data_IF_243883120163
#
_entry.id   IF_243883120163
#
_cell.length_a   1.000
_cell.length_b   1.000
_cell.length_c   1.000
_cell.angle_alpha   90.00
_cell.angle_beta   90.00
_cell.angle_gamma   90.00
#
_symmetry.space_group_name_H-M   'P 1'
#
loop_
_entity.id
_entity.type
_entity.pdbx_description
1 polymer ?
#
# COMPACT_ATOMS: atom_id res chain seq x y z
N UNK A 1 -2.49 14.79 16.73
CA UNK A 1 -2.11 14.10 15.70
C UNK A 1 -3.14 14.00 14.20
N UNK A 2 -2.78 14.62 13.08
CA UNK A 2 -4.15 14.21 12.10
C UNK A 2 -3.94 13.06 11.81
N UNK A 3 -4.53 12.90 10.77
CA UNK A 3 -4.87 11.40 10.02
C UNK A 3 -3.95 10.55 9.55
N UNK A 4 -3.49 11.92 8.96
CA UNK A 4 -1.93 11.34 8.09
C UNK A 4 -0.91 11.19 9.02
N UNK A 5 -1.15 11.29 10.00
CA UNK A 5 0.12 10.97 10.67
C UNK A 5 0.09 10.06 11.87
N UNK A 6 -1.27 9.79 12.00
CA UNK A 6 -1.24 7.87 12.73
C UNK A 6 -1.29 6.76 11.92
N UNK A 7 -0.87 7.02 10.12
CA UNK A 7 -0.99 5.85 9.61
C UNK A 7 0.64 5.89 8.92
N UNK A 8 1.26 7.35 9.49
CA UNK A 8 2.45 7.51 9.01
C UNK A 8 3.86 6.46 9.47
N UNK A 9 4.54 6.11 8.51
CA UNK A 9 6.34 5.53 9.04
C UNK A 9 7.00 6.46 8.98
N UNK A 10 7.67 6.72 10.92
CA UNK A 10 8.96 7.53 10.42
C UNK A 10 10.52 6.78 9.37
N UNK A 11 11.22 7.33 9.49
CA UNK A 11 12.17 7.38 8.73
C UNK A 11 13.05 5.70 8.82
N UNK A 12 13.25 5.27 10.41
CA UNK A 12 13.52 4.16 10.92
C UNK A 12 12.40 2.85 10.57
N UNK A 13 11.49 3.19 10.63
CA UNK A 13 10.24 2.20 10.22
C UNK A 13 10.11 2.16 8.90
N UNK A 14 10.28 3.18 8.26
CA UNK A 14 10.26 3.13 6.65
C UNK A 14 11.30 2.32 6.10
N UNK A 15 12.20 2.38 6.44
CA UNK A 15 13.46 1.38 6.09
C UNK A 15 13.50 0.14 6.67
N UNK A 16 12.62 -0.17 7.47
CA UNK A 16 12.52 -1.69 8.03
C UNK A 16 11.37 -2.03 7.08
N UNK A 17 10.08 -1.54 6.73
CA UNK A 17 9.34 -2.26 6.00
C UNK A 17 9.77 -2.30 4.41
N UNK A 18 10.55 -1.59 3.71
CA UNK A 18 11.20 -1.80 2.65
C UNK A 18 12.31 -2.74 2.61
N UNK A 19 13.14 -2.67 4.00
CA UNK A 19 13.88 -3.66 3.66
C UNK A 19 12.93 -5.17 4.30
N UNK A 20 12.29 -5.33 4.87
CA UNK A 20 11.46 -6.68 4.78
C UNK A 20 10.65 -6.87 3.43
N UNK A 21 10.53 -6.22 3.18
CA UNK A 21 9.68 -6.45 1.63
C UNK A 21 10.52 -6.86 0.48
N UNK A 22 11.96 -6.42 0.44
CA UNK A 22 13.19 -6.75 -0.31
C UNK A 22 13.20 -8.24 0.65
N UNK A 23 13.28 -8.23 1.89
CA UNK A 23 13.75 -9.46 1.75
C UNK A 23 13.12 -11.10 1.74
N UNK A 24 11.33 -10.99 1.55
CA UNK A 24 10.40 -11.37 0.86
C UNK A 24 10.93 -11.75 -0.33
N UNK A 25 11.17 -11.12 -1.58
CA UNK A 25 11.27 -11.25 -2.66
C UNK A 25 12.81 -11.82 -2.60
N UNK A 26 13.52 -11.61 -2.11
CA UNK A 26 15.00 -12.36 -1.98
C UNK A 26 14.69 -14.01 -1.71
N UNK A 27 14.01 -14.48 -0.59
CA UNK A 27 13.86 -15.43 -0.10
C UNK A 27 12.47 -16.17 -1.34
N UNK A 28 11.97 -15.91 -2.50
CA UNK A 28 10.80 -15.83 -2.96
C UNK A 28 12.04 -16.50 -3.85
N UNK A 29 12.97 -15.88 -4.70
CA UNK A 29 14.02 -15.86 -5.66
C UNK A 29 15.22 -16.70 -5.23
N UNK A 30 15.85 -17.22 -3.73
CA UNK A 30 16.45 -18.27 -3.16
C UNK A 30 15.47 -19.66 -3.50
N UNK A 31 14.30 -19.60 -3.48
CA UNK A 31 13.26 -20.80 -3.98
C UNK A 31 12.83 -21.31 -5.21
N UNK A 32 12.98 -20.43 -5.83
CA UNK A 32 12.40 -20.41 -7.77
C UNK A 32 13.72 -21.35 -8.04
N UNK A 33 13.02 -22.89 -8.26
CA UNK A 33 13.59 -23.71 -9.01
C UNK A 33 14.11 -23.60 -10.67
N UNK A 34 13.32 -22.98 -11.41
CA UNK A 34 13.40 -22.55 -12.90
C UNK A 34 14.15 -21.27 -12.98
N UNK A 35 15.76 -21.28 -13.22
CA UNK A 35 17.16 -20.21 -13.56
C UNK A 35 16.12 -18.74 -14.18
N UNK A 36 15.40 -19.38 -15.75
CA UNK A 36 15.18 -18.24 -16.35
C UNK A 36 13.86 -17.17 -15.51
N UNK A 37 12.95 -17.75 -15.02
CA UNK A 37 11.96 -17.55 -13.72
C UNK A 37 13.01 -16.59 -13.00
N UNK A 38 13.72 -17.42 -12.28
CA UNK A 38 14.69 -16.62 -10.87
C UNK A 38 15.60 -15.48 -11.36
N UNK A 39 16.10 -15.16 -12.64
CA UNK A 39 16.52 -14.34 -13.47
C UNK A 39 15.72 -12.97 -13.59
N UNK A 40 14.92 -13.24 -13.95
CA UNK A 40 13.36 -11.89 -13.88
C UNK A 40 13.34 -11.85 -12.79
N UNK A 41 12.86 -12.30 -11.57
CA UNK A 41 12.89 -11.69 -10.40
C UNK A 41 13.56 -10.66 -9.64
N UNK A 42 14.94 -11.59 -9.73
CA UNK A 42 16.21 -10.84 -9.85
C UNK A 42 16.58 -9.43 -10.60
N UNK A 43 16.32 -9.49 -11.94
CA UNK A 43 15.76 -7.97 -12.50
C UNK A 43 15.23 -7.14 -11.80
N UNK A 44 13.40 -7.67 -11.88
CA UNK A 44 12.37 -7.09 -11.06
C UNK A 44 12.81 -6.51 -9.40
N UNK A 45 13.72 -7.42 -8.78
CA UNK A 45 14.48 -6.94 -7.81
C UNK A 45 15.30 -5.63 -7.61
N UNK A 46 16.05 -5.64 -8.22
CA UNK A 46 17.24 -4.78 -8.71
C UNK A 46 16.26 -3.24 -9.14
N UNK A 47 15.17 -3.30 -10.25
CA UNK A 47 13.99 -2.19 -10.42
C UNK A 47 13.40 -2.05 -9.56
N UNK A 48 13.24 -2.65 -8.33
CA UNK A 48 12.10 -2.51 -7.84
C UNK A 48 13.32 -1.67 -6.40
N UNK A 49 14.55 -2.21 -6.28
CA UNK A 49 15.39 -1.61 -4.98
C UNK A 49 15.69 -0.13 -5.45
N UNK A 50 16.09 0.01 -6.91
CA UNK A 50 16.41 1.72 -7.43
C UNK A 50 14.91 2.34 -6.98
N UNK A 51 13.73 2.07 -7.70
CA UNK A 51 12.48 2.96 -7.37
C UNK A 51 12.24 3.29 -5.59
N UNK A 52 12.80 1.81 -4.79
CA UNK A 52 12.64 2.67 -3.15
C UNK A 52 14.34 3.47 -3.13
N UNK A 53 15.19 3.22 -3.48
CA UNK A 53 16.38 4.14 -3.30
C UNK A 53 15.83 5.36 -3.65
N UNK A 54 15.87 5.31 -5.04
CA UNK A 54 15.20 7.13 -5.20
C UNK A 54 14.28 7.64 -4.03
N UNK A 55 13.10 6.92 -4.26
CA UNK A 55 12.48 7.31 -2.99
C UNK A 55 12.79 7.88 -1.81
N UNK A 56 13.24 7.16 -0.98
CA UNK A 56 14.36 7.37 0.22
C UNK A 56 14.72 8.32 0.06
N UNK A 57 16.04 8.33 -0.68
CA UNK A 57 17.19 9.66 -0.76
C UNK A 57 16.06 10.93 -0.88
N UNK A 58 15.14 11.13 -1.77
CA UNK A 58 14.28 12.41 -1.71
C UNK A 58 13.33 12.88 -0.91
N UNK A 59 13.58 11.26 -0.01
CA UNK A 59 12.16 11.36 1.30
C UNK A 59 12.97 11.39 2.85
N UNK A 60 14.08 10.71 2.93
CA UNK A 60 14.52 10.33 4.12
C UNK A 60 16.27 11.08 3.96
N UNK A 61 16.59 10.95 2.75
CA UNK A 61 18.04 11.11 2.36
C UNK A 61 19.32 9.92 2.14
N UNK A 62 19.99 9.40 2.00
CA UNK A 62 20.57 8.59 1.74
C UNK A 62 21.14 7.22 2.45
N UNK A 63 19.89 6.69 2.04
CA UNK A 63 20.08 5.22 2.82
C UNK A 63 19.79 4.10 2.09
N UNK A 64 20.42 2.60 2.54
CA UNK A 64 20.41 1.65 1.99
C UNK A 64 19.43 0.18 3.20
N UNK A 65 18.83 -0.30 2.22
CA UNK A 65 17.83 -1.38 2.73
C UNK A 65 19.05 -2.31 3.30
N UNK A 66 18.25 -3.30 4.33
CA UNK A 66 19.32 -3.89 5.11
C UNK A 66 18.73 -5.12 4.30
N UNK A 67 19.77 -6.09 4.06
CA UNK A 67 19.79 -7.36 3.20
C UNK A 67 19.60 -8.60 4.11
N UNK A 68 20.54 -8.39 5.06
CA UNK A 68 20.63 -10.06 5.66
C UNK A 68 19.78 -10.15 6.74
N UNK A 69 19.63 -11.49 7.49
CA UNK A 69 18.51 -11.15 8.14
C UNK A 69 18.78 -11.14 10.04
N UNK A 70 20.11 -10.83 9.85
CA UNK A 70 20.54 -10.64 11.39
C UNK A 70 20.13 -9.06 11.56
N UNK A 71 20.30 -8.23 10.76
CA UNK A 71 20.21 -7.05 10.77
C UNK A 71 18.52 -6.34 10.88
N UNK A 72 18.13 -7.49 10.25
CA UNK A 72 16.83 -6.72 9.78
C UNK A 72 15.65 -8.12 11.40
N UNK A 73 16.74 -8.31 12.16
CA UNK A 73 16.19 -9.02 13.03
C UNK A 73 16.29 -7.80 14.76
N UNK A 74 17.44 -7.39 14.62
CA UNK A 74 17.82 -6.31 15.30
C UNK A 74 17.43 -5.40 15.40
N UNK A 75 17.13 -4.91 13.65
CA UNK A 75 16.23 -3.53 13.27
C UNK A 75 14.69 -3.70 14.00
N UNK A 76 13.76 -4.80 13.83
CA UNK A 76 12.24 -5.26 14.42
C UNK A 76 12.53 -5.08 15.85
N UNK A 77 13.68 -5.92 16.79
CA UNK A 77 12.93 -6.02 17.93
C UNK A 77 13.93 -4.25 18.70
N UNK A 78 14.46 -3.50 18.20
CA UNK A 78 14.71 -1.85 18.68
C UNK A 78 13.35 -1.17 18.19
N UNK A 79 12.71 -1.49 16.78
CA UNK A 79 11.52 -0.53 16.59
C UNK A 79 10.42 -1.07 17.45
N UNK A 80 10.85 -2.06 17.72
CA UNK A 80 9.37 -3.42 19.00
C UNK A 80 9.49 -2.35 20.02
N UNK A 81 11.33 -2.02 20.72
CA UNK A 81 11.35 -1.54 21.73
C UNK A 81 10.81 -0.13 22.28
N UNK A 82 11.15 0.78 21.20
CA UNK A 82 10.97 2.04 21.00
C UNK A 82 9.47 2.43 20.64
N UNK A 83 8.32 1.69 20.11
CA UNK A 83 6.95 2.01 20.02
C UNK A 83 6.40 2.35 21.28
N UNK A 84 6.71 1.52 22.44
CA UNK A 84 6.33 2.08 23.46
C UNK A 84 4.74 1.39 23.57
N UNK A 85 4.10 2.54 24.02
CA UNK A 85 2.20 2.19 23.93
C UNK A 85 1.67 2.82 22.45
N UNK A 86 2.48 3.68 21.67
CA UNK A 86 1.83 3.85 19.98
C UNK A 86 2.50 2.21 19.44
N UNK A 87 1.83 1.61 19.31
CA UNK A 87 2.03 0.20 19.01
C UNK A 87 1.45 0.12 17.22
N UNK A 88 0.50 1.23 16.97
CA UNK A 88 -0.18 1.35 15.69
C UNK A 88 0.82 0.87 14.18
N UNK A 89 2.11 2.01 14.09
CA UNK A 89 3.53 1.93 13.36
C UNK A 89 3.84 0.11 13.16
N UNK A 90 4.28 -0.07 13.87
CA UNK A 90 4.34 -1.91 14.04
C UNK A 90 3.05 -2.63 13.78
N UNK A 91 1.71 -2.81 13.50
CA UNK A 91 0.72 -3.24 12.86
C UNK A 91 0.38 -2.93 11.69
N UNK A 92 1.07 -1.93 10.81
CA UNK A 92 0.78 -1.61 9.83
C UNK A 92 1.87 -1.84 8.82
N UNK A 93 3.03 -2.01 9.45
CA UNK A 93 4.32 -2.87 8.72
C UNK A 93 4.02 -4.05 8.74
N UNK A 94 3.33 -4.94 9.50
CA UNK A 94 2.95 -6.03 9.40
C UNK A 94 1.61 -6.35 8.45
N UNK A 95 0.83 -5.32 8.29
CA UNK A 95 0.00 -5.29 7.81
C UNK A 95 0.36 -5.22 5.99
N UNK A 96 1.28 -4.30 5.89
CA UNK A 96 1.92 -4.11 4.19
C UNK A 96 2.96 -5.26 3.61
N UNK A 97 3.13 -6.18 5.08
CA UNK A 97 3.93 -7.14 4.58
C UNK A 97 3.14 -8.30 4.36
N UNK A 98 2.12 -8.55 5.00
CA UNK A 98 0.84 -9.13 4.74
C UNK A 98 0.07 -9.10 3.09
N UNK A 99 0.48 -7.81 3.11
CA UNK A 99 -0.40 -7.48 1.25
C UNK A 99 0.62 -7.09 0.43
N UNK A 100 1.28 -7.12 0.19
CA UNK A 100 2.39 -6.81 -0.12
C UNK A 100 2.66 -7.98 -1.83
N UNK A 101 2.63 -7.72 -2.80
CA UNK A 101 2.71 -8.18 -4.08
C UNK A 101 3.60 -7.63 -4.99
N UNK A 102 4.60 -8.48 -4.89
CA UNK A 102 6.08 -7.99 -5.98
C UNK A 102 5.82 -8.41 -7.60
N UNK A 103 6.75 -8.38 -8.58
CA UNK A 103 6.51 -8.74 -9.36
C UNK A 103 5.36 -8.05 -10.27
N UNK A 104 4.72 -7.05 -10.22
CA UNK A 104 3.83 -6.17 -10.88
C UNK A 104 4.88 -5.19 -11.95
N UNK A 105 4.32 -4.94 -13.07
CA UNK A 105 5.06 -4.14 -14.21
C UNK A 105 6.20 -3.12 -13.38
N UNK A 106 7.24 -2.40 -13.98
CA UNK A 106 8.06 -1.48 -13.60
C UNK A 106 8.71 -1.07 -15.51
N UNK A 107 8.80 -0.01 -15.45
CA UNK A 107 9.40 0.49 -16.52
C UNK A 107 11.03 0.37 -16.70
N UNK A 108 11.54 -0.74 -17.40
CA UNK A 108 13.30 -0.33 -17.57
C UNK A 108 13.65 1.17 -18.51
N UNK A 109 14.77 1.65 -18.06
CA UNK A 109 14.92 2.83 -18.96
C UNK A 109 14.92 2.66 -20.24
N UNK A 110 14.97 2.80 -21.07
CA UNK A 110 15.62 2.51 -22.94
C UNK A 110 16.64 3.36 -22.67
N UNK A 111 18.23 2.26 -23.42
CA UNK A 111 18.81 2.94 -23.64
C UNK A 111 19.10 3.17 -25.06
N UNK A 112 18.96 4.54 -25.54
CA UNK A 112 19.24 4.45 -27.02
C UNK A 112 18.62 5.89 -27.28
N UNK A 113 18.11 6.73 -28.57
CA UNK A 113 17.99 7.81 -29.42
C UNK A 113 16.43 7.45 -30.27
N UNK A 114 15.94 5.99 -29.56
CA UNK A 114 14.27 6.15 -30.15
C UNK A 114 13.47 6.32 -29.57
N UNK A 115 12.99 7.70 -29.79
CA UNK A 115 11.88 8.16 -28.84
C UNK A 115 10.76 7.14 -29.57
N UNK A 116 10.16 6.48 -28.90
CA UNK A 116 8.87 6.07 -29.31
C UNK A 116 9.02 4.65 -28.99
N UNK A 117 7.75 3.94 -28.57
CA UNK A 117 7.39 2.58 -28.76
C UNK A 117 8.11 1.36 -28.68
N UNK A 118 8.82 1.75 -27.31
CA UNK A 118 9.12 -0.09 -26.26
C UNK A 118 9.49 0.64 -24.92
N UNK A 119 8.34 1.25 -24.34
CA UNK A 119 8.39 0.68 -23.11
C UNK A 119 7.92 -0.65 -23.07
N UNK A 120 9.26 -1.39 -22.44
CA UNK A 120 9.31 -3.16 -22.45
C UNK A 120 8.49 -2.44 -21.02
N UNK A 121 6.98 -3.02 -21.38
CA UNK A 121 5.66 -3.31 -19.91
C UNK A 121 6.87 -4.56 -19.67
N UNK A 122 7.85 -4.83 -18.71
CA UNK A 122 7.90 -6.09 -17.69
C UNK A 122 6.49 -7.30 -18.03
N UNK A 123 6.20 -7.04 -19.06
CA UNK A 123 5.20 -8.26 -19.45
C UNK A 123 5.36 -10.01 -18.22
N UNK A 124 5.58 -9.59 -17.49
CA UNK A 124 5.45 -10.88 -16.94
C UNK A 124 4.08 -11.39 -16.85
N UNK A 125 3.79 -11.83 -18.13
CA UNK A 125 2.74 -12.65 -18.32
C UNK A 125 2.91 -14.02 -18.29
N UNK A 126 4.03 -14.68 -17.66
CA UNK A 126 4.29 -15.87 -16.69
C UNK A 126 3.50 -16.15 -15.37
N UNK A 127 2.71 -15.05 -14.49
CA UNK A 127 1.87 -15.30 -13.58
C UNK A 127 2.44 -16.01 -12.75
N UNK A 128 3.35 -15.92 -12.49
CA UNK A 128 4.56 -16.75 -11.16
C UNK A 128 4.47 -15.89 -9.71
N UNK A 129 3.18 -15.89 -9.41
CA UNK A 129 2.85 -15.49 -7.89
C UNK A 129 4.11 -16.21 -6.89
N UNK A 130 4.28 -14.86 -6.49
CA UNK A 130 5.26 -15.24 -5.02
C UNK A 130 4.58 -16.40 -4.35
N UNK A 131 5.21 -16.97 -3.27
CA UNK A 131 4.71 -18.01 -3.06
C UNK A 131 4.19 -17.70 -1.58
N UNK A 132 3.08 -17.20 -1.42
CA UNK A 132 2.27 -16.49 -0.22
C UNK A 132 2.20 -17.35 0.95
N UNK A 133 2.27 -18.91 0.49
CA UNK A 133 2.10 -19.66 2.12
C UNK A 133 3.73 -19.69 2.66
N UNK A 134 4.82 -19.98 2.03
CA UNK A 134 6.36 -19.44 2.11
C UNK A 134 6.52 -18.23 2.99
N UNK A 135 6.16 -17.26 2.47
CA UNK A 135 6.22 -15.80 2.57
C UNK A 135 5.28 -15.88 3.43
N UNK A 136 4.52 -16.85 4.54
CA UNK A 136 3.84 -16.59 5.67
C UNK A 136 4.34 -16.95 6.46
N UNK A 137 5.05 -18.09 6.66
CA UNK A 137 6.41 -18.33 7.67
C UNK A 137 6.88 -17.18 7.71
N UNK A 138 8.16 -15.91 7.10
CA UNK A 138 8.89 -15.05 7.39
C UNK A 138 7.79 -13.79 7.69
N UNK A 139 6.71 -13.82 7.50
CA UNK A 139 5.80 -12.61 7.96
C UNK A 139 5.92 -12.64 9.55
N UNK A 140 5.05 -14.31 9.48
CA UNK A 140 5.10 -14.51 11.31
C UNK A 140 6.28 -14.53 12.00
N UNK A 141 7.14 -14.76 11.15
CA UNK A 141 8.78 -14.62 12.07
C UNK A 141 8.95 -13.27 12.81
N UNK A 142 8.84 -12.32 11.91
CA UNK A 142 9.26 -10.71 11.98
C UNK A 142 7.88 -9.90 12.78
N UNK A 143 6.38 -10.70 12.61
CA UNK A 143 5.34 -10.46 13.40
C UNK A 143 6.12 -10.33 14.64
N UNK A 144 6.13 -11.81 15.04
CA UNK A 144 6.77 -12.15 16.60
C UNK A 144 7.63 -10.96 17.44
N UNK A 145 9.33 -10.40 15.92
CA UNK A 145 10.17 -9.86 16.49
C UNK A 145 9.65 -7.90 16.86
N UNK A 146 8.30 -7.82 15.96
CA UNK A 146 7.70 -6.72 16.60
C UNK A 146 6.53 -6.61 17.42
N UNK A 147 6.55 -7.99 18.36
CA UNK A 147 5.61 -7.92 19.23
C UNK A 147 4.21 -7.84 18.59
N UNK A 148 4.16 -8.14 17.74
CA UNK A 148 2.71 -8.81 17.25
C UNK A 148 2.34 -10.01 17.00
N UNK A 149 1.04 -10.70 17.53
CA UNK A 149 0.93 -12.30 17.69
C UNK A 149 1.09 -12.64 16.41
N UNK A 150 1.45 -14.25 16.14
CA UNK A 150 1.51 -14.26 14.26
C UNK A 150 0.02 -14.99 13.88
N UNK A 151 -0.93 -15.20 14.61
CA UNK A 151 -1.84 -15.54 13.88
C UNK A 151 -2.60 -14.38 13.44
N UNK A 152 -2.46 -12.96 13.65
CA UNK A 152 -2.99 -11.27 13.25
C UNK A 152 -2.65 -11.69 11.75
N UNK A 153 -1.30 -11.67 11.38
CA UNK A 153 -1.01 -12.48 9.86
C UNK A 153 -2.14 -12.60 9.12
N UNK A 154 -2.53 -14.02 9.36
CA UNK A 154 -3.82 -14.73 8.74
C UNK A 154 -4.76 -13.97 9.11
N UNK A 155 -5.14 -13.49 10.03
CA UNK A 155 -6.49 -12.70 10.37
C UNK A 155 -6.42 -11.05 9.15
N UNK A 156 -5.71 -10.36 9.08
CA UNK A 156 -5.58 -9.91 8.25
C UNK A 156 -5.55 -9.84 6.79
N UNK A 157 -4.90 -11.15 5.75
CA UNK A 157 -5.13 -11.64 4.92
C UNK A 157 -6.71 -12.02 4.83
N UNK A 158 -7.42 -12.72 5.80
CA UNK A 158 -8.35 -13.11 5.42
C UNK A 158 -9.97 -12.00 5.60
N UNK A 159 -9.84 -10.72 6.32
CA UNK A 159 -10.27 -9.48 6.91
C UNK A 159 -10.11 -8.85 5.28
N UNK A 160 -8.96 -8.51 4.55
CA UNK A 160 -8.65 -7.97 3.63
C UNK A 160 -9.47 -8.15 2.67
N UNK A 161 -9.33 -10.14 2.44
CA UNK A 161 -10.24 -10.69 1.21
C UNK A 161 -11.64 -10.28 1.34
N UNK A 162 -11.69 -10.56 1.98
CA UNK A 162 -13.55 -10.42 2.66
C UNK A 162 -14.03 -8.35 2.39
N UNK A 163 -13.21 -7.88 3.02
CA UNK A 163 -13.36 -6.29 2.85
C UNK A 163 -13.16 -6.33 0.95
N UNK A 164 -12.41 -6.49 -0.11
CA UNK A 164 -12.23 -6.02 -1.69
C UNK A 164 -13.77 -6.93 -2.01
N UNK A 165 -13.80 -8.02 -1.83
CA UNK A 165 -15.13 -9.14 -2.17
C UNK A 165 -16.72 -7.72 -2.01
N UNK A 166 -16.95 -7.40 -0.93
CA UNK A 166 -17.63 -6.36 -0.44
C UNK A 166 -17.86 -5.41 -1.11
N UNK A 167 -16.80 -4.96 -0.84
CA UNK A 167 -16.29 -3.33 -1.37
C UNK A 167 -16.70 -3.35 -2.81
N UNK A 168 -16.06 -4.35 -3.63
CA UNK A 168 -15.97 -4.02 -4.83
C UNK A 168 -17.38 -4.78 -5.23
N UNK A 169 -18.49 -5.34 -4.84
CA UNK A 169 -19.63 -6.06 -4.57
C UNK A 169 -19.73 -6.63 -6.32
N UNK A 170 -18.72 -7.37 -6.63
CA UNK A 170 -18.80 -8.23 -7.44
C UNK A 170 -18.87 -9.66 -6.95
N UNK A 171 -19.89 -10.35 -7.30
CA UNK A 171 -19.91 -11.96 -6.80
C UNK A 171 -19.67 -12.91 -7.80
N UNK A 172 -19.33 -11.53 -9.41
CA UNK A 172 -19.22 -12.60 -10.44
C UNK A 172 -17.48 -12.85 -10.51
N UNK A 173 -17.81 -14.46 -10.47
CA UNK A 173 -16.59 -15.39 -11.13
C UNK A 173 -14.72 -15.61 -10.97
N UNK A 174 -14.21 -14.42 -10.41
CA UNK A 174 -12.96 -14.37 -10.41
C UNK A 174 -12.49 -14.53 -8.74
N UNK A 175 -13.51 -13.75 -7.99
CA UNK A 175 -12.56 -13.97 -6.42
C UNK A 175 -13.66 -15.36 -5.48
N UNK A 176 -14.36 -16.00 -5.36
CA UNK A 176 -14.32 -17.45 -4.69
C UNK A 176 -13.42 -18.34 -4.68
N UNK A 177 -13.03 -18.67 -5.50
CA UNK A 177 -11.79 -19.86 -5.26
C UNK A 177 -10.20 -18.76 -5.47
N UNK A 178 -9.82 -17.48 -5.75
CA UNK A 178 -8.77 -17.22 -5.88
C UNK A 178 -8.09 -17.04 -4.74
N UNK A 179 -6.65 -17.81 -4.41
CA UNK A 179 -6.06 -17.32 -3.13
C UNK A 179 -5.51 -15.61 -3.07
N UNK A 180 -5.13 -15.43 -2.09
CA UNK A 180 -4.71 -14.27 -1.90
C UNK A 180 -3.91 -13.75 -2.81
N UNK A 181 -2.80 -14.36 -2.62
CA UNK A 181 -2.18 -13.42 -4.06
C UNK A 181 -2.30 -13.28 -5.22
N UNK A 182 -3.55 -14.17 -5.76
CA UNK A 182 -3.92 -13.65 -6.99
C UNK A 182 -4.69 -12.75 -7.24
N UNK A 183 -5.47 -12.42 -5.85
CA UNK A 183 -6.32 -11.01 -5.40
C UNK A 183 -5.79 -9.75 -5.67
N UNK A 184 -4.55 -9.67 -4.90
CA UNK A 184 -3.53 -8.58 -4.72
C UNK A 184 -2.46 -8.36 -5.99
N UNK A 185 -2.15 -9.64 -6.77
CA UNK A 185 -1.62 -9.23 -7.96
C UNK A 185 -2.28 -8.42 -8.88
N UNK A 186 -4.13 -8.75 -8.96
CA UNK A 186 -4.90 -8.18 -9.96
C UNK A 186 -5.18 -7.03 -9.35
N UNK A 187 -5.12 -6.55 -8.31
CA UNK A 187 -5.64 -4.73 -7.57
C UNK A 187 -3.53 -4.52 -8.05
N UNK A 188 -2.51 -5.02 -7.38
CA UNK A 188 -1.63 -3.95 -7.79
C UNK A 188 -1.23 -3.97 -9.28
N UNK A 189 -1.45 -4.97 -10.43
CA UNK A 189 -1.26 -5.16 -11.32
C UNK A 189 -2.32 -3.68 -12.14
N UNK A 190 -3.64 -3.09 -11.55
CA UNK A 190 -4.43 -2.21 -11.93
C UNK A 190 -3.98 -1.02 -11.34
N UNK A 191 -2.78 -0.81 -10.83
CA UNK A 191 -1.92 0.41 -10.35
C UNK A 191 -1.02 0.30 -11.17
N UNK A 192 -0.56 -0.73 -12.11
CA UNK A 192 1.14 -0.50 -12.68
C UNK A 192 1.00 0.25 -13.94
N UNK A 193 0.37 1.46 -13.44
CA UNK A 193 0.77 2.61 -14.51
C UNK A 193 1.63 3.82 -14.33
N UNK A 194 2.15 4.35 -15.88
CA UNK A 194 2.82 5.44 -15.85
C UNK A 194 2.38 6.55 -14.94
N UNK A 195 1.40 7.00 -15.22
CA UNK A 195 0.42 8.21 -14.92
C UNK A 195 -0.01 7.89 -12.94
N UNK A 196 -0.15 6.83 -12.85
CA UNK A 196 -0.53 6.51 -10.92
C UNK A 196 0.90 6.31 -10.37
N UNK A 197 1.88 5.68 -11.05
CA UNK A 197 3.67 5.47 -10.95
C UNK A 197 4.13 6.96 -10.69
N UNK A 198 3.85 7.63 -11.56
CA UNK A 198 4.29 9.60 -11.85
C UNK A 198 3.94 10.25 -10.71
N UNK A 199 2.53 10.10 -10.43
CA UNK A 199 1.59 11.01 -9.18
C UNK A 199 2.48 10.44 -7.84
N UNK A 200 2.86 8.95 -7.31
CA UNK A 200 3.08 8.71 -6.64
C UNK A 200 4.37 9.19 -6.30
N UNK A 201 5.41 10.00 -6.92
CA UNK A 201 7.16 9.61 -6.74
C UNK A 201 7.12 11.01 -6.23
N UNK A 202 7.97 11.10 -5.34
CA UNK A 202 8.44 12.08 -4.73
C UNK A 202 8.90 13.39 -5.66
N UNK A 203 9.02 14.42 -5.03
CA UNK A 203 9.52 15.46 -6.03
C UNK A 203 10.57 15.62 -6.91
N UNK A 204 10.69 15.96 -7.47
CA UNK A 204 12.39 16.08 -8.08
C UNK A 204 12.45 15.02 -8.59
N UNK A 205 11.87 13.75 -8.95
CA UNK A 205 11.99 12.62 -9.86
C UNK A 205 11.57 13.25 -11.20
N UNK A 206 12.08 12.55 -12.48
CA UNK A 206 11.13 12.35 -13.76
C UNK A 206 11.64 11.04 -14.00
N UNK A 207 10.13 11.42 -15.03
CA UNK A 207 10.29 9.84 -16.23
C UNK A 207 10.05 8.94 -15.97
N UNK A 208 10.88 7.67 -16.03
CA UNK A 208 11.16 6.72 -15.33
C UNK A 208 11.65 6.48 -13.86
N UNK A 209 12.13 7.49 -13.31
CA UNK A 209 12.73 7.24 -12.32
C UNK A 209 11.36 7.45 -11.37
N UNK A 210 10.86 8.39 -11.76
CA UNK A 210 9.07 9.00 -11.30
C UNK A 210 8.40 7.99 -11.28
N UNK A 211 8.24 7.31 -12.58
CA UNK A 211 7.31 6.41 -12.67
C UNK A 211 8.02 5.12 -11.79
N UNK A 212 8.59 4.31 -11.70
CA UNK A 212 9.60 3.37 -10.85
C UNK A 212 9.21 3.54 -9.17
N UNK A 213 9.72 5.18 -8.59
CA UNK A 213 10.06 5.58 -7.25
C UNK A 213 8.20 5.15 -7.28
N UNK A 214 7.61 6.05 -7.95
CA UNK A 214 6.10 6.15 -7.23
C UNK A 214 5.28 4.17 -7.70
N UNK A 215 5.50 3.91 -8.68
CA UNK A 215 5.15 2.23 -8.69
C UNK A 215 5.65 1.51 -7.77
N UNK A 216 6.79 1.49 -7.33
CA UNK A 216 7.66 0.64 -6.11
C UNK A 216 7.02 1.21 -4.51
N UNK A 217 6.79 2.52 -4.62
CA UNK A 217 6.35 2.99 -3.55
C UNK A 217 4.71 2.10 -3.24
N UNK A 218 3.65 2.49 -4.19
CA UNK A 218 2.63 2.07 -4.12
C UNK A 218 2.55 0.35 -3.99
N UNK A 219 2.89 -0.48 -5.12
CA UNK A 219 3.29 -1.21 -4.96
C UNK A 219 3.93 -2.04 -3.65
N UNK A 220 4.08 -1.57 -2.96
CA UNK A 220 4.89 -1.85 -1.63
C UNK A 220 4.02 -1.38 -0.44
N UNK A 221 2.63 -1.29 -1.08
CA UNK A 221 1.69 -0.41 0.02
C UNK A 221 1.45 0.61 0.41
N UNK A 222 3.06 1.38 0.19
CA UNK A 222 3.01 2.82 0.66
C UNK A 222 2.97 4.26 -0.20
N UNK A 223 2.77 5.11 0.62
CA UNK A 223 3.05 6.31 -0.58
C UNK A 223 3.61 7.45 0.47
N UNK A 224 4.44 8.04 -0.66
CA UNK A 224 5.23 9.08 0.01
C UNK A 224 4.23 10.32 0.43
N UNK A 225 4.63 10.79 1.96
CA UNK A 225 4.03 11.93 2.47
C UNK A 225 5.16 13.15 2.63
N UNK A 226 6.31 12.30 2.78
CA UNK A 226 7.17 14.21 3.43
C UNK A 226 8.54 14.22 2.28
N UNK A 227 8.75 15.36 2.37
CA UNK A 227 9.74 15.97 1.52
C UNK A 227 11.44 16.32 2.52
N UNK A 228 11.95 16.66 2.02
CA UNK A 228 13.25 17.31 2.88
C UNK A 228 13.11 18.62 3.54
N UNK A 229 12.93 17.82 4.94
CA UNK A 229 12.78 19.27 5.94
C UNK A 229 12.17 18.70 7.56
N UNK A 230 11.66 17.86 7.56
CA UNK A 230 10.95 17.68 9.12
C UNK A 230 12.23 16.77 9.47
N UNK A 231 12.53 17.24 10.77
CA UNK A 231 13.48 16.33 11.73
C UNK A 231 12.48 15.65 12.78
N UNK A 232 11.82 14.63 12.31
CA UNK A 232 10.92 13.50 13.43
C UNK A 232 10.01 13.71 12.96
N UNK A 233 9.39 13.04 11.32
CA UNK A 233 8.00 13.36 11.35
C UNK A 233 7.52 12.72 10.00
N UNK A 234 7.51 11.09 9.34
CA UNK A 234 6.94 10.36 8.56
C UNK A 234 7.53 11.04 7.51
N UNK A 235 7.87 9.62 6.76
CA UNK A 235 8.61 9.74 5.85
C UNK A 235 7.18 9.00 4.20
N UNK A 236 6.53 8.10 4.69
CA UNK A 236 5.75 7.34 4.03
C UNK A 236 4.44 6.98 5.13
N UNK A 237 3.03 7.62 3.95
CA UNK A 237 2.14 6.63 4.69
C UNK A 237 1.46 5.69 3.89
N UNK A 238 1.17 4.77 5.30
CA UNK A 238 0.70 3.29 4.55
C UNK A 238 -0.53 2.99 5.17
N UNK A 239 -1.19 1.49 4.90
CA UNK A 239 -2.56 1.17 6.12
C UNK A 239 -3.96 2.15 4.92
N UNK A 240 -4.18 2.07 4.00
CA UNK A 240 -5.07 2.88 4.14
C UNK A 240 -5.15 4.27 4.04
N UNK A 241 -4.05 4.84 4.82
CA UNK A 241 -3.92 6.22 5.17
C UNK A 241 -4.03 7.15 4.16
N UNK A 242 -3.77 6.42 2.72
CA UNK A 242 -3.22 7.44 1.68
C UNK A 242 -4.35 7.73 1.04
N UNK A 243 -5.67 7.41 1.85
CA UNK A 243 -7.16 8.50 1.05
C UNK A 243 -7.28 9.83 2.16
N UNK A 244 -6.37 9.37 3.29
CA UNK A 244 -7.17 10.81 4.16
C UNK A 244 -5.76 11.80 3.43
N UNK A 245 -4.78 12.03 2.45
CA UNK A 245 -4.18 12.45 1.68
C UNK A 245 -5.12 13.66 0.62
N UNK A 246 -6.78 13.33 0.57
CA UNK A 246 -7.67 13.97 -0.45
C UNK A 246 -8.02 15.05 0.75
N UNK A 247 -7.79 15.27 2.14
CA UNK A 247 -8.05 15.86 2.89
C UNK A 247 -7.07 17.51 2.68
N UNK A 248 -5.89 17.48 1.97
CA UNK A 248 -4.87 17.82 2.19
C UNK A 248 -4.99 18.76 0.52
N UNK A 249 -5.76 17.89 -0.13
CA UNK A 249 -5.87 18.53 -1.63
C UNK A 249 -4.49 18.19 -2.37
N UNK A 250 -3.91 17.15 -2.20
CA UNK A 250 -2.49 16.91 -3.11
C UNK A 250 -2.42 15.95 -4.49
N UNK A 251 -1.29 15.14 -4.29
CA UNK A 251 -1.13 13.76 -5.28
C UNK A 251 -1.49 13.04 -5.43
N UNK A 252 -2.01 12.67 -4.03
CA UNK A 252 -2.99 11.82 -3.15
C UNK A 252 -4.75 11.90 -3.76
N UNK A 253 -5.22 13.06 -3.59
CA UNK A 253 -6.30 12.85 -4.31
C UNK A 253 -6.39 13.38 -5.28
N UNK A 254 -5.44 13.35 -6.41
CA UNK A 254 -5.55 12.84 -7.69
C UNK A 254 -5.39 11.23 -8.12
N UNK A 255 -4.82 10.61 -7.04
CA UNK A 255 -5.07 9.37 -7.03
C UNK A 255 -6.20 8.52 -7.45
N UNK A 256 -6.99 9.44 -6.09
CA UNK A 256 -8.46 8.68 -5.84
C UNK A 256 -9.19 9.27 -7.06
N UNK A 257 -9.25 9.98 -7.89
CA UNK A 257 -10.44 10.62 -8.64
C UNK A 257 -9.53 10.09 -10.25
N UNK A 258 -8.47 9.43 -10.08
CA UNK A 258 -7.72 8.50 -11.64
C UNK A 258 -7.93 7.11 -11.64
N UNK A 259 -8.22 6.36 -10.19
CA UNK A 259 -8.17 4.91 -10.08
C UNK A 259 -9.06 4.61 -9.10
N UNK A 260 -10.05 3.72 -9.30
CA UNK A 260 -11.22 2.92 -8.35
C UNK A 260 -10.11 1.97 -8.06
N UNK A 261 -9.42 1.31 -8.30
CA UNK A 261 -8.64 0.36 -7.98
C UNK A 261 -8.02 0.79 -6.56
N UNK A 262 -7.29 1.96 -6.41
CA UNK A 262 -6.40 2.45 -5.24
C UNK A 262 -7.61 2.90 -4.32
N UNK A 263 -8.63 3.60 -4.47
CA UNK A 263 -9.78 3.10 -3.64
C UNK A 263 -10.47 2.06 -3.18
N UNK A 264 -10.79 1.26 -3.73
CA UNK A 264 -10.81 -0.15 -3.22
C UNK A 264 -9.73 -0.59 -2.42
N UNK A 265 -8.12 -0.95 -2.63
CA UNK A 265 -7.30 -1.60 -1.79
C UNK A 265 -7.61 -0.68 -0.69
N UNK A 266 -7.02 0.62 -0.90
CA UNK A 266 -6.56 1.44 0.31
C UNK A 266 -8.36 1.97 1.32
N UNK A 267 -9.09 1.66 0.51
CA UNK A 267 -11.03 1.45 1.32
C UNK A 267 -10.70 -0.03 2.14
N UNK A 268 -10.30 -1.30 1.53
CA UNK A 268 -10.21 -2.34 2.45
C UNK A 268 -8.84 -2.61 3.36
N UNK A 269 -8.06 -1.86 3.14
CA UNK A 269 -6.95 -1.79 4.32
C UNK A 269 -7.88 -0.70 5.30
N UNK A 270 -8.10 -0.25 5.57
CA UNK A 270 -9.10 0.77 6.16
C UNK A 270 -9.65 0.13 7.15
N UNK A 271 -10.62 -1.03 6.81
CA UNK A 271 -11.73 -1.92 7.06
C UNK A 271 -11.08 -3.32 7.78
N UNK A 272 -9.81 -3.53 7.41
CA UNK A 272 -8.45 -4.30 8.02
C UNK A 272 -8.54 -3.93 9.46
N UNK A 273 -7.84 -2.24 9.73
CA UNK A 273 -7.39 -1.69 10.54
C UNK A 273 -8.23 -1.21 11.68
N UNK A 274 -9.56 -1.02 10.82
CA UNK A 274 -10.78 -0.71 11.74
C UNK A 274 -11.06 -1.83 12.74
N UNK A 275 -11.25 -2.65 12.12
CA UNK A 275 -12.06 -3.78 12.71
C UNK A 275 -10.86 -5.07 13.61
N UNK A 276 -9.33 -4.76 12.59
CA UNK A 276 -8.36 -6.07 13.87
C UNK A 276 -7.52 -5.43 14.54
N UNK A 277 -7.26 -3.84 14.16
CA UNK A 277 -6.28 -2.98 14.94
C UNK A 277 -6.85 -2.28 16.05
N UNK A 278 -7.57 -1.66 15.55
CA UNK A 278 -8.29 -0.18 16.56
C UNK A 278 -9.12 -0.91 17.47
N UNK A 279 -10.17 -1.49 16.93
CA UNK A 279 -11.84 -1.91 17.61
C UNK A 279 -11.06 -3.19 18.39
N UNK A 280 -10.51 -3.99 17.64
CA UNK A 280 -10.15 -5.36 18.41
C UNK A 280 -8.85 -5.40 19.48
N UNK A 281 -7.76 -5.38 19.16
CA UNK A 281 -6.39 -5.08 19.82
C UNK A 281 -5.94 -4.02 20.24
N UNK A 282 -6.42 -2.83 19.89
CA UNK A 282 -6.23 -1.69 20.55
C UNK A 282 -7.50 -1.45 21.83
N UNK A 283 -8.56 -1.67 21.40
CA UNK A 283 -9.73 -1.47 21.93
C UNK A 283 -10.02 0.06 22.08
N UNK A 284 -9.12 0.99 20.90
CA UNK A 284 -9.00 2.85 21.00
C UNK A 284 -10.86 2.97 20.02
N UNK A 285 -11.86 3.13 20.96
CA UNK A 285 -12.96 4.03 20.35
C UNK A 285 -12.70 5.33 19.99
N UNK A 286 -11.70 6.46 20.64
CA UNK A 286 -11.65 7.46 20.04
C UNK A 286 -11.05 7.50 18.84
N UNK A 287 -10.39 6.55 18.01
CA UNK A 287 -8.98 6.59 17.15
C UNK A 287 -10.41 5.92 16.30
N UNK A 288 -11.17 4.90 16.37
CA UNK A 288 -12.56 4.58 15.46
C UNK A 288 -13.17 5.79 15.10
N UNK A 289 -13.70 6.37 16.43
CA UNK A 289 -14.79 7.63 15.73
C UNK A 289 -13.84 8.32 14.92
N UNK A 290 -12.51 8.89 15.23
CA UNK A 290 -11.37 9.65 14.28
C UNK A 290 -11.42 9.42 13.06
N UNK A 291 -11.25 8.11 12.73
CA UNK A 291 -11.05 7.61 11.15
C UNK A 291 -12.42 7.95 10.54
N UNK A 292 -13.91 7.46 11.62
CA UNK A 292 -15.29 7.76 10.91
C UNK A 292 -15.65 8.72 10.17
N UNK A 293 -15.18 9.86 11.36
CA UNK A 293 -14.94 11.47 11.05
C UNK A 293 -14.14 11.89 9.71
N UNK A 294 -12.89 11.56 9.33
CA UNK A 294 -11.66 11.43 8.39
C UNK A 294 -12.41 10.72 6.81
N UNK A 295 -13.17 9.45 6.99
CA UNK A 295 -13.95 8.95 5.83
C UNK A 295 -14.99 9.64 5.69
N UNK A 296 -15.57 10.14 6.36
CA UNK A 296 -16.66 11.18 5.93
C UNK A 296 -16.23 12.56 5.41
N UNK A 297 -15.02 12.87 5.58
CA UNK A 297 -14.87 14.40 4.97
C UNK A 297 -14.16 13.78 4.00
N UNK A 298 -13.27 13.01 3.93
CA UNK A 298 -12.30 12.53 2.10
C UNK A 298 -14.11 11.99 1.30
N UNK A 299 -14.95 11.18 1.81
CA UNK A 299 -16.11 11.61 0.65
C UNK A 299 -17.11 12.42 0.38
N UNK A 300 -16.81 13.21 1.32
CA UNK A 300 -17.81 14.73 0.92
C UNK A 300 -16.68 15.57 -0.05
N UNK A 301 -15.41 15.74 0.26
CA UNK A 301 -14.58 16.54 -0.71
C UNK A 301 -14.81 15.68 -1.97
N UNK A 302 -14.67 14.76 -2.40
CA UNK A 302 -14.60 13.82 -3.55
C UNK A 302 -15.87 13.81 -3.95
N UNK A 303 -16.94 13.86 -3.13
CA UNK A 303 -18.15 14.24 -3.82
C UNK A 303 -18.40 16.26 -4.58
N UNK A 304 -17.81 16.82 -3.62
CA UNK A 304 -17.35 18.41 -4.25
C UNK A 304 -16.95 17.85 -5.68
N UNK A 305 -15.77 17.15 -5.65
CA UNK A 305 -14.48 17.39 -7.21
C UNK A 305 -15.55 16.63 -8.00
N UNK A 306 -16.14 15.62 -7.92
CA UNK A 306 -17.19 15.39 -8.40
C UNK A 306 -17.79 16.10 -9.32
N UNK A 307 -18.84 16.59 -8.65
CA UNK A 307 -20.10 17.82 -8.82
C UNK A 307 -18.83 19.16 -10.24
N UNK A 308 -18.01 19.21 -9.15
CA UNK A 308 -16.94 20.28 -10.26
C UNK A 308 -16.75 19.66 -11.67
N UNK A 309 -16.11 18.74 -11.73
CA UNK A 309 -15.72 17.42 -13.11
C UNK A 309 -17.24 17.73 -14.09
N UNK A 310 -18.27 17.40 -13.34
CA UNK A 310 -19.63 16.97 -14.22
C UNK A 310 -20.45 18.63 -14.82
N UNK A 311 -19.85 19.61 -14.13
CA UNK A 311 -20.00 20.96 -14.22
C UNK A 311 -19.41 21.42 -15.24
N UNK A 312 -17.58 20.60 -15.53
CA UNK A 312 -17.14 21.44 -16.66
C UNK A 312 -17.24 20.90 -17.93
N UNK A 313 -17.49 21.54 -19.13
CA UNK A 313 -17.33 21.51 -20.69
C UNK A 313 -16.17 20.79 -20.40
N UNK A 314 -16.03 19.61 -21.07
CA UNK A 314 -15.13 18.73 -21.85
C UNK A 314 -15.04 17.36 -21.64
N UNK A 315 -14.13 16.41 -21.98
CA UNK A 315 -14.12 15.08 -22.07
C UNK A 315 -13.54 14.42 -20.58
N UNK A 316 -14.50 14.35 -19.71
CA UNK A 316 -14.10 14.32 -18.55
C UNK A 316 -14.53 12.57 -18.10
N UNK A 317 -15.42 12.53 -18.49
CA UNK A 317 -16.46 10.95 -18.68
C UNK A 317 -15.15 9.64 -18.02
N UNK A 318 -14.38 9.39 -18.70
CA UNK A 318 -13.72 8.54 -17.57
C UNK A 318 -12.89 8.63 -16.03
N UNK A 319 -12.79 10.01 -15.86
CA UNK A 319 -12.34 11.25 -15.01
C UNK A 319 -14.10 10.21 -13.43
N UNK A 320 -15.05 11.55 -14.69
CA UNK A 320 -16.00 11.21 -13.38
C UNK A 320 -16.26 9.99 -13.40
N UNK A 321 -16.44 8.41 -14.01
CA UNK A 321 -16.64 7.40 -13.68
C UNK A 321 -15.73 6.46 -12.90
N UNK A 322 -14.28 6.92 -12.76
CA UNK A 322 -13.55 6.72 -12.16
C UNK A 322 -13.90 6.95 -10.38
N UNK A 323 -13.96 8.28 -10.42
CA UNK A 323 -14.41 9.11 -8.83
C UNK A 323 -15.47 8.59 -8.86
N UNK A 324 -16.41 8.32 -9.54
CA UNK A 324 -17.46 7.87 -8.66
C UNK A 324 -17.62 6.11 -8.14
N UNK A 325 -17.21 5.84 -8.89
CA UNK A 325 -16.51 4.14 -8.45
C UNK A 325 -15.71 3.91 -7.14
N UNK A 326 -14.67 5.00 -7.06
CA UNK A 326 -13.69 5.78 -6.14
C UNK A 326 -14.83 5.70 -4.80
N UNK A 327 -15.40 7.13 -4.94
CA UNK A 327 -16.63 7.10 -3.65
C UNK A 327 -17.98 6.34 -3.23
N UNK A 328 -18.00 5.40 -4.41
CA UNK A 328 -18.89 4.49 -4.15
C UNK A 328 -17.62 3.35 -2.97
N UNK A 329 -16.92 2.70 -3.24
CA UNK A 329 -16.08 2.09 -2.81
C UNK A 329 -15.72 2.44 -1.12
N UNK A 330 -15.45 3.79 -0.92
CA UNK A 330 -15.07 4.34 0.10
C UNK A 330 -16.43 4.81 1.12
N UNK A 331 -17.66 4.94 0.37
CA UNK A 331 -19.06 5.03 1.65
C UNK A 331 -19.47 3.35 1.52
N UNK A 332 -18.74 2.32 1.35
CA UNK A 332 -19.33 1.11 1.52
C UNK A 332 -18.22 0.89 2.80
N UNK A 333 -16.97 0.89 2.39
CA UNK A 333 -15.94 1.00 3.38
C UNK A 333 -16.29 2.23 4.58
N UNK A 334 -16.54 2.98 4.34
CA UNK A 334 -17.31 3.55 6.00
C UNK A 334 -18.56 2.97 6.00
N UNK A 335 -19.30 2.51 6.02
CA UNK A 335 -20.71 2.01 6.08
C UNK A 335 -20.39 0.69 7.15
N UNK A 336 -19.48 -0.19 6.64
CA UNK A 336 -18.86 -1.00 7.55
C UNK A 336 -18.03 -0.84 8.52
N UNK A 337 -16.96 0.01 8.30
CA UNK A 337 -16.54 0.81 10.19
C UNK A 337 -17.61 1.36 11.16
N UNK A 338 -18.17 2.14 10.25
CA UNK A 338 -19.64 2.55 10.89
C UNK A 338 -20.28 1.22 11.94
N UNK A 339 -20.67 -0.06 11.22
CA UNK A 339 -21.03 -1.47 11.50
C UNK A 339 -20.12 -1.86 13.00
N UNK A 340 -19.02 -1.67 12.09
CA UNK A 340 -18.00 -2.55 13.71
C UNK A 340 -18.04 -1.46 14.52
N UNK A 341 -17.77 -0.30 14.68
CA UNK A 341 -17.84 0.24 15.31
C UNK A 341 -19.24 0.20 16.87
N UNK A 342 -20.23 0.29 15.80
CA UNK A 342 -21.73 -0.12 16.42
C UNK A 342 -21.73 -1.28 17.43
N UNK A 343 -21.14 -2.35 16.55
CA UNK A 343 -21.15 -4.05 17.49
C UNK A 343 -20.34 -3.65 18.50
N UNK A 344 -19.08 -2.98 18.78
CA UNK A 344 -18.51 -3.00 19.42
C UNK A 344 -18.94 -2.04 20.62
N UNK A 345 -19.39 -1.30 20.26
CA UNK A 345 -19.63 0.15 21.41
C UNK A 345 -21.06 -0.49 21.93
N UNK A 346 -21.71 -1.51 21.97
CA UNK A 346 -23.13 -2.23 22.66
C UNK A 346 -22.32 -3.40 23.24
N UNK A 347 -21.07 -3.92 23.25
CA UNK A 347 -20.79 -5.04 23.97
C UNK A 347 -19.97 -4.72 24.67
N UNK A 348 -19.91 -3.09 25.10
CA UNK A 348 -18.89 -2.42 26.41
C UNK A 348 -20.11 -2.02 27.59
#
# INVERSE_FOLDING_TARGET
MDMMDKFGLDSEQTLLLFSLQRYLVAKDIESEKNVTTAEKKKKWLELWEQGIHDLLTKSIGETKLLKDKASLTEKCLDISKEAGQLRTPLYLIVLELSLFSPYFPLVEQASGDKKEEQQMKFNFLERKLMNFKEQEKHIRYFSNLLDIDEDFVSKYQKTFKKSIRILSGVQKKFAVGAGLGALLMIITAGLATPLIGGLAAPAGLFGAAATNAGLAAIGGGAVAAGGMGMAGGIAVVVGGGGIFGALSGGTLASMLTKSADYALREGAKLEVIMKEIILSSQKDMRFAQEMIKAQKQVIGKLGEQLTELQLKEGDNMERIKQLTKSIMYLERSLKHSQAAYTSQSKAV
#
